data_IF_583569311835
#
_entry.id   IF_583569311835
#
_cell.length_a   1.000
_cell.length_b   1.000
_cell.length_c   1.000
_cell.angle_alpha   90.00
_cell.angle_beta   90.00
_cell.angle_gamma   90.00
#
_symmetry.space_group_name_H-M   'P 1'
#
loop_
_entity.id
_entity.type
_entity.pdbx_description
1 polymer ?
#
# COMPACT_ATOMS: atom_id res chain seq x y z
N UNK A 1 -6.35 -16.07 1.98
CA UNK A 1 -5.86 -16.18 0.96
C UNK A 1 -4.46 -17.12 1.21
N UNK A 2 -4.00 -17.13 2.37
CA UNK A 2 -2.50 -17.30 2.02
C UNK A 2 -2.82 -18.95 2.34
N UNK A 3 -4.05 -19.76 2.70
CA UNK A 3 -4.61 -20.76 2.55
C UNK A 3 -4.51 -21.34 1.17
N UNK A 4 -5.55 -20.24 0.05
CA UNK A 4 -5.56 -20.63 -1.11
C UNK A 4 -4.61 -20.54 -2.21
N UNK A 5 -3.52 -20.06 -1.94
CA UNK A 5 -2.96 -19.48 -2.96
C UNK A 5 -1.27 -19.33 -2.15
N UNK A 6 -0.83 -20.21 -3.35
CA UNK A 6 0.72 -20.15 -2.55
C UNK A 6 1.74 -19.37 -2.89
N UNK A 7 2.90 -19.21 -2.69
CA UNK A 7 3.62 -18.05 -2.89
C UNK A 7 3.28 -16.70 -2.90
N UNK A 8 2.24 -16.05 -2.21
CA UNK A 8 1.47 -15.12 -1.84
C UNK A 8 2.45 -13.67 -1.03
N UNK A 9 2.29 -12.66 -1.77
CA UNK A 9 2.73 -11.58 -1.46
C UNK A 9 1.70 -10.74 -1.20
N UNK A 10 1.64 -9.53 -0.51
CA UNK A 10 1.41 -8.43 0.07
C UNK A 10 1.90 -7.09 -0.33
N UNK A 11 1.51 -6.24 -1.33
CA UNK A 11 1.57 -4.89 -1.51
C UNK A 11 1.01 -4.16 -0.83
N UNK A 12 1.67 -3.49 0.00
CA UNK A 12 1.04 -2.39 0.42
C UNK A 12 1.36 -0.77 0.30
N UNK A 13 0.62 0.01 0.10
CA UNK A 13 0.74 1.53 -0.47
C UNK A 13 0.31 2.26 0.62
N UNK A 14 1.04 2.86 1.85
CA UNK A 14 1.01 3.05 2.62
C UNK A 14 2.24 4.63 3.25
N UNK A 15 1.92 5.45 4.06
CA UNK A 15 2.49 6.28 4.94
C UNK A 15 3.30 5.11 6.29
N UNK A 16 2.97 4.74 6.81
CA UNK A 16 3.05 3.29 7.73
C UNK A 16 3.55 2.74 7.35
N UNK A 17 4.81 2.03 8.53
CA UNK A 17 4.66 0.75 8.16
C UNK A 17 4.16 -0.39 8.57
N UNK A 18 3.19 -0.16 9.29
CA UNK A 18 2.13 -1.43 10.20
C UNK A 18 3.01 -2.93 10.88
N UNK A 19 4.10 -2.62 11.49
CA UNK A 19 4.69 -3.59 11.80
C UNK A 19 5.25 -3.73 12.72
N UNK A 20 4.01 -2.79 13.81
CA UNK A 20 4.10 -2.83 15.52
C UNK A 20 3.74 -4.46 15.69
N UNK A 21 4.60 -5.00 16.86
CA UNK A 21 4.22 -6.55 17.29
C UNK A 21 2.91 -6.33 17.94
N UNK A 22 2.77 -5.34 18.56
CA UNK A 22 0.91 -5.20 19.50
C UNK A 22 1.38 -3.94 19.21
N UNK A 23 0.21 -2.89 19.64
CA UNK A 23 0.01 -1.98 19.77
C UNK A 23 -1.39 -1.83 20.83
N UNK A 24 -1.48 -0.63 21.59
CA UNK A 24 -2.51 -1.02 22.89
C UNK A 24 -3.20 -2.20 23.39
N UNK A 25 -2.23 -3.20 23.59
CA UNK A 25 -2.04 -4.45 24.10
C UNK A 25 -2.78 -5.10 23.14
N UNK A 26 -2.99 -5.18 21.71
CA UNK A 26 -3.38 -6.35 20.82
C UNK A 26 -2.53 -6.03 20.02
N UNK A 27 -2.32 -7.27 18.91
CA UNK A 27 -1.21 -7.91 18.27
C UNK A 27 -2.27 -7.61 16.92
N UNK A 28 -3.97 -7.65 16.99
CA UNK A 28 -4.64 -7.24 16.08
C UNK A 28 -5.47 -5.61 16.08
N UNK A 29 -4.75 -4.67 16.01
CA UNK A 29 -4.79 -3.64 15.98
C UNK A 29 -4.14 -3.00 14.33
N UNK A 30 -4.52 -1.80 13.69
CA UNK A 30 -4.29 -1.03 12.62
C UNK A 30 -2.75 -1.03 12.13
N UNK A 31 -1.84 -0.90 13.44
CA UNK A 31 -0.17 -0.61 13.23
C UNK A 31 0.14 -1.92 13.39
N UNK A 32 -0.51 -3.20 13.47
CA UNK A 32 0.23 -4.33 13.74
C UNK A 32 -0.42 -4.93 12.26
N UNK A 33 -0.92 -4.67 11.57
CA UNK A 33 -1.41 -5.17 10.43
C UNK A 33 -0.31 -5.99 9.31
N UNK A 34 0.96 -5.11 8.89
CA UNK A 34 2.22 -6.09 8.21
C UNK A 34 2.86 -6.41 8.98
N UNK A 35 2.88 -6.11 10.06
CA UNK A 35 3.79 -7.62 11.01
C UNK A 35 2.80 -9.00 11.31
N UNK A 36 1.70 -8.87 11.13
CA UNK A 36 0.46 -9.95 11.55
C UNK A 36 0.94 -10.85 9.42
N UNK A 37 0.80 -9.76 8.65
CA UNK A 37 0.69 -10.08 7.36
C UNK A 37 2.16 -10.95 6.71
N UNK A 38 3.76 -10.57 7.26
CA UNK A 38 4.83 -11.00 7.38
C UNK A 38 4.70 -12.67 7.80
N UNK A 39 3.45 -13.29 9.18
CA UNK A 39 3.94 -14.49 9.23
C UNK A 39 3.10 -15.74 8.05
N UNK A 40 2.60 -14.67 7.05
CA UNK A 40 1.69 -15.72 5.76
C UNK A 40 2.00 -15.50 4.66
N UNK A 41 2.80 -14.45 4.15
CA UNK A 41 2.96 -13.47 2.86
C UNK A 41 4.35 -12.89 3.05
N UNK A 42 4.48 -12.59 1.51
CA UNK A 42 5.61 -12.00 1.34
C UNK A 42 4.86 -10.37 1.28
N UNK A 43 5.72 -9.38 1.89
CA UNK A 43 5.28 -8.12 2.01
C UNK A 43 6.47 -6.99 1.69
N UNK A 44 5.85 -6.48 0.44
CA UNK A 44 6.46 -5.63 -0.02
C UNK A 44 6.06 -3.98 0.14
N UNK A 45 6.22 -2.73 0.74
CA UNK A 45 5.69 -1.53 1.48
C UNK A 45 6.14 -0.41 0.78
N UNK A 46 5.80 0.45 -0.29
CA UNK A 46 5.79 1.54 -0.82
C UNK A 46 5.30 2.58 -0.20
N UNK A 47 5.43 3.71 -0.42
CA UNK A 47 5.48 5.37 -0.08
C UNK A 47 5.76 5.40 1.66
N UNK A 48 6.38 4.59 2.49
CA UNK A 48 6.74 4.67 3.52
C UNK A 48 7.51 5.78 4.24
N UNK A 49 7.15 6.26 5.08
CA UNK A 49 7.88 7.84 5.31
C UNK A 49 7.83 7.84 7.38
N UNK A 50 6.66 6.88 7.85
CA UNK A 50 7.04 6.70 9.46
C UNK A 50 6.44 5.50 9.92
N UNK A 51 8.32 5.28 10.56
CA UNK A 51 8.37 4.03 11.41
C UNK A 51 8.95 4.46 12.76
N UNK A 52 8.21 3.58 13.65
CA UNK A 52 8.79 4.25 15.12
C UNK A 52 9.90 2.75 15.35
N UNK A 53 10.60 3.04 16.25
CA UNK A 53 11.99 2.34 16.65
C UNK A 53 11.75 0.87 16.51
N UNK A 54 10.65 0.50 17.25
CA UNK A 54 9.85 -0.64 18.04
C UNK A 54 9.90 -1.59 16.01
N UNK A 55 9.35 -1.12 14.90
CA UNK A 55 9.15 -1.70 13.85
C UNK A 55 10.58 -2.19 13.07
N UNK A 56 11.56 -1.32 13.39
CA UNK A 56 12.63 -1.42 12.66
C UNK A 56 13.81 -2.64 12.49
N UNK A 57 13.02 -3.61 13.73
CA UNK A 57 13.30 -5.14 13.84
C UNK A 57 12.68 -5.56 12.33
N UNK A 58 11.84 -5.42 12.46
CA UNK A 58 10.74 -6.34 11.42
C UNK A 58 10.50 -6.15 9.91
N UNK A 59 11.15 -4.59 9.58
CA UNK A 59 12.03 -4.06 8.35
C UNK A 59 12.42 -5.06 7.34
N UNK A 60 12.19 -5.63 6.42
CA UNK A 60 13.08 -6.16 4.77
C UNK A 60 13.61 -4.90 4.20
N UNK A 61 15.13 -4.62 4.38
CA UNK A 61 15.68 -3.84 3.90
C UNK A 61 15.02 -3.29 2.17
N UNK A 62 15.16 -4.63 1.18
CA UNK A 62 14.92 -4.47 0.00
C UNK A 62 13.64 -4.66 -0.57
N UNK A 63 12.85 -5.01 0.41
CA UNK A 63 10.71 -4.65 0.39
C UNK A 63 10.38 -3.43 0.81
N UNK A 64 11.28 -2.19 1.22
CA UNK A 64 10.49 -1.14 1.67
C UNK A 64 10.65 -0.30 0.88
N UNK A 65 10.05 0.63 0.16
CA UNK A 65 10.01 1.76 -0.97
C UNK A 65 10.18 2.76 0.24
N UNK A 66 10.96 3.86 0.57
CA UNK A 66 10.60 5.01 1.32
C UNK A 66 10.49 5.93 0.17
N UNK A 67 9.28 6.94 0.95
CA UNK A 67 8.38 8.07 0.02
C UNK A 67 9.28 8.89 -0.68
N UNK A 68 10.39 9.27 0.62
CA UNK A 68 11.90 10.52 0.19
C UNK A 68 12.65 9.77 -1.58
N UNK A 69 13.12 8.56 -1.15
CA UNK A 69 13.67 7.40 -2.23
C UNK A 69 12.89 7.60 -3.49
N UNK A 70 11.12 7.51 -4.02
CA UNK A 70 10.65 7.40 -5.01
C UNK A 70 9.80 8.43 -5.13
N UNK A 71 9.39 9.51 -4.54
CA UNK A 71 8.08 10.04 -4.88
C UNK A 71 8.89 11.78 -5.64
N UNK A 72 7.91 11.91 -6.38
CA UNK A 72 8.59 12.55 -7.69
C UNK A 72 10.05 12.01 -8.43
N UNK A 73 10.07 11.24 -8.17
CA UNK A 73 11.28 10.64 -8.77
C UNK A 73 10.54 9.96 -10.17
N UNK A 74 11.40 9.92 -11.30
CA UNK A 74 11.63 8.80 -12.52
C UNK A 74 12.53 7.81 -12.94
N UNK A 75 12.52 7.08 -11.73
CA UNK A 75 14.11 6.25 -11.36
C UNK A 75 13.56 4.79 -11.35
N UNK A 76 12.13 4.06 -12.54
CA UNK A 76 11.98 3.18 -12.53
C UNK A 76 11.66 2.27 -11.04
N UNK A 77 11.08 2.91 -9.73
CA UNK A 77 11.03 1.92 -8.93
C UNK A 77 9.88 1.30 -8.49
N UNK A 78 8.74 1.26 -9.27
CA UNK A 78 7.69 0.95 -9.99
C UNK A 78 8.00 -0.47 -10.14
N UNK A 79 8.81 -0.87 -11.01
CA UNK A 79 9.01 -1.72 -11.73
C UNK A 79 10.11 -2.83 -10.63
N UNK A 80 10.82 -2.38 -9.68
CA UNK A 80 12.06 -2.58 -8.52
C UNK A 80 10.80 -3.17 -7.82
N UNK A 81 10.18 -2.55 -7.23
CA UNK A 81 9.07 -2.99 -6.33
C UNK A 81 8.30 -4.12 -6.77
N UNK A 82 7.68 -4.12 -8.14
CA UNK A 82 6.72 -5.20 -8.73
C UNK A 82 7.86 -6.49 -8.74
N UNK A 83 9.35 -6.36 -9.10
CA UNK A 83 9.95 -7.27 -9.05
C UNK A 83 9.98 -8.25 -7.79
N UNK A 84 9.82 -7.24 -6.71
CA UNK A 84 10.28 -7.79 -4.95
C UNK A 84 8.78 -8.68 -4.78
N UNK A 85 7.55 -8.54 -5.35
CA UNK A 85 6.49 -9.63 -5.32
C UNK A 85 6.55 -10.52 -6.25
N UNK A 86 6.22 -11.67 -5.23
CA UNK A 86 5.51 -13.17 -5.67
C UNK A 86 5.12 -13.24 -7.11
N UNK A 87 4.34 -14.29 -7.23
CA UNK A 87 3.19 -14.23 -8.52
C UNK A 87 1.70 -14.03 -8.17
N UNK A 88 1.84 -14.64 -6.99
CA UNK A 88 0.38 -13.92 -6.33
C UNK A 88 -0.06 -12.93 -5.41
N UNK A 89 -0.47 -11.84 -5.77
CA UNK A 89 -0.43 -10.93 -4.99
C UNK A 89 -1.97 -10.08 -4.50
N UNK A 90 -1.85 -9.77 -3.12
CA UNK A 90 -2.98 -9.11 -2.52
C UNK A 90 -2.55 -7.33 -2.49
N UNK A 91 -3.47 -6.56 -2.62
CA UNK A 91 -3.05 -5.21 -3.00
C UNK A 91 -3.83 -4.58 -1.74
N UNK A 92 -3.69 -3.99 -0.84
CA UNK A 92 -3.79 -2.68 0.02
C UNK A 92 -3.29 -2.00 -0.01
N UNK A 93 -4.19 -0.43 0.24
CA UNK A 93 -4.10 0.52 -0.57
C UNK A 93 -4.58 1.52 1.06
N UNK A 94 -3.97 1.91 1.70
CA UNK A 94 -4.24 3.11 2.69
C UNK A 94 -4.06 4.67 2.26
N UNK A 95 -5.04 5.22 1.74
CA UNK A 95 -4.92 6.67 0.81
C UNK A 95 -4.08 7.56 2.01
N UNK A 96 -3.92 7.30 3.30
CA UNK A 96 -2.49 8.17 3.40
C UNK A 96 -1.27 7.78 2.62
N UNK A 97 -0.67 6.77 2.38
CA UNK A 97 0.01 6.87 1.36
C UNK A 97 -0.11 7.48 -0.01
N UNK A 98 -1.26 8.53 0.00
CA UNK A 98 -1.16 9.80 -1.30
C UNK A 98 -0.74 10.72 0.15
N UNK A 99 -0.01 12.04 -1.09
CA UNK A 99 0.27 13.24 0.00
C UNK A 99 -1.15 13.93 0.49
N UNK A 100 -0.97 14.17 1.49
CA UNK A 100 -1.88 15.48 1.87
C UNK A 100 -2.42 16.09 1.24
N UNK A 101 -1.68 16.78 0.02
CA UNK A 101 -2.58 17.62 -1.26
C UNK A 101 -3.62 16.92 -1.82
N UNK A 102 -2.80 15.73 -2.17
CA UNK A 102 -4.27 15.05 -2.93
C UNK A 102 -5.20 14.45 -1.85
N UNK A 103 -4.94 13.30 -0.75
CA UNK A 103 -6.20 13.12 0.02
C UNK A 103 -5.61 13.65 1.55
N UNK A 104 -6.29 15.12 2.05
CA UNK A 104 -6.08 15.08 3.33
C UNK A 104 -7.46 14.51 4.26
N UNK A 105 -8.36 13.93 3.93
CA UNK A 105 -9.38 13.12 4.87
C UNK A 105 -8.81 11.94 5.18
N UNK A 106 -7.74 11.64 5.76
CA UNK A 106 -7.26 10.28 6.39
C UNK A 106 -7.27 10.65 7.82
N UNK A 107 -6.90 9.67 8.60
CA UNK A 107 -6.85 9.61 10.56
C UNK A 107 -5.43 10.15 10.49
N UNK A 108 -4.55 9.83 9.62
CA UNK A 108 -3.36 10.23 10.14
C UNK A 108 -2.21 10.45 9.22
N UNK A 109 -2.93 12.12 8.23
CA UNK A 109 -2.10 12.51 7.33
C UNK A 109 -0.63 12.60 7.92
N UNK A 110 0.02 12.39 6.80
CA UNK A 110 1.91 13.08 6.66
C UNK A 110 1.99 13.77 5.35
N UNK A 111 2.92 14.36 5.15
CA UNK A 111 3.46 15.42 4.27
C UNK A 111 4.72 14.75 3.31
N UNK A 112 4.84 14.54 2.13
CA UNK A 112 5.74 13.82 1.20
C UNK A 112 5.01 12.15 0.88
N UNK A 113 4.20 12.25 0.79
CA UNK A 113 3.29 10.84 -0.30
C UNK A 113 3.45 10.74 -1.67
N UNK A 114 2.50 9.66 -1.94
CA UNK A 114 2.41 10.19 -3.73
C UNK A 114 1.54 10.36 -4.12
N UNK A 115 2.04 10.71 -5.58
CA UNK A 115 0.88 11.59 -6.34
C UNK A 115 0.19 10.55 -7.10
N UNK A 116 -0.96 10.93 -7.47
CA UNK A 116 -2.43 10.11 -8.34
C UNK A 116 -1.40 9.33 -9.37
N UNK A 117 -0.45 9.60 -9.98
CA UNK A 117 -0.14 9.17 -11.60
C UNK A 117 0.99 7.90 -10.77
N UNK A 118 1.74 8.24 -9.73
CA UNK A 118 2.71 7.66 -9.45
C UNK A 118 1.95 6.46 -9.19
N UNK A 119 0.99 6.66 -8.21
CA UNK A 119 0.17 4.72 -7.88
C UNK A 119 -0.13 4.66 -9.20
N UNK A 120 -0.85 5.09 -9.73
CA UNK A 120 -1.77 4.62 -10.79
C UNK A 120 -0.45 3.74 -11.57
N UNK A 121 0.70 4.62 -11.83
CA UNK A 121 1.38 3.88 -12.73
C UNK A 121 2.07 2.21 -12.09
N UNK A 122 2.80 2.38 -10.97
CA UNK A 122 2.55 1.30 -10.03
C UNK A 122 1.74 0.32 -10.38
N UNK A 123 0.16 0.27 -9.73
CA UNK A 123 -0.18 -0.80 -9.87
C UNK A 123 -0.83 -1.04 -11.32
N UNK A 124 -0.44 -0.61 -12.72
CA UNK A 124 -0.31 -0.63 -13.88
C UNK A 124 0.62 -1.62 -14.05
N UNK A 125 1.98 -1.86 -13.97
CA UNK A 125 2.92 -2.27 -13.59
C UNK A 125 3.02 -3.98 -13.09
N UNK A 126 1.94 -3.89 -11.45
CA UNK A 126 1.81 -4.82 -10.55
C UNK A 126 0.65 -5.36 -11.33
N UNK A 127 -0.43 -5.05 -12.14
CA UNK A 127 -1.48 -5.79 -12.79
C UNK A 127 -1.35 -6.52 -13.79
N UNK A 128 -0.23 -5.68 -14.41
CA UNK A 128 0.29 -6.59 -15.69
C UNK A 128 0.98 -7.70 -15.32
N UNK A 129 1.42 -7.63 -14.84
CA UNK A 129 2.46 -8.68 -14.73
C UNK A 129 2.48 -9.55 -13.54
N UNK A 130 1.67 -9.62 -12.73
CA UNK A 130 0.87 -10.55 -11.27
C UNK A 130 -0.15 -11.22 -11.51
N UNK A 131 -0.50 -12.24 -10.69
CA UNK A 131 -1.93 -12.16 -10.69
C UNK A 131 -2.71 -12.02 -9.53
N UNK A 132 -3.22 -10.98 -9.58
CA UNK A 132 -3.88 -10.25 -8.36
C UNK A 132 -5.66 -10.85 -7.88
N UNK A 133 -5.08 -11.34 -6.38
CA UNK A 133 -5.68 -12.63 -5.90
C UNK A 133 -6.86 -11.74 -4.99
N UNK A 134 -7.09 -10.15 -5.01
CA UNK A 134 -7.74 -9.42 -4.07
C UNK A 134 -7.26 -8.39 -4.07
N UNK A 135 -7.88 -6.91 -3.42
CA UNK A 135 -7.06 -5.95 -3.04
C UNK A 135 -8.69 -5.28 -2.21
N UNK A 136 -7.98 -3.97 -1.23
CA UNK A 136 -8.40 -2.59 -0.66
C UNK A 136 -7.95 -1.90 -0.56
N UNK A 137 -9.33 -0.62 0.03
CA UNK A 137 -8.74 0.26 -0.17
C UNK A 137 -9.27 0.61 1.51
N UNK A 138 -8.73 1.62 2.44
CA UNK A 138 -8.63 2.04 3.77
C UNK A 138 -8.29 2.98 4.46
N UNK A 139 -8.74 3.25 5.42
CA UNK A 139 -8.45 4.77 6.08
C UNK A 139 -9.25 6.39 5.35
N UNK A 140 -10.10 5.76 4.70
CA UNK A 140 -10.74 6.85 4.25
C UNK A 140 -11.23 7.95 5.37
N UNK A 141 -11.74 8.94 5.85
CA UNK A 141 -12.08 9.72 6.81
C UNK A 141 -13.06 10.60 6.55
N UNK A 142 -14.39 10.25 5.90
CA UNK A 142 -14.73 11.20 5.41
C UNK A 142 -14.78 13.03 6.39
N UNK A 143 -15.06 14.04 5.38
CA UNK A 143 -14.85 15.08 6.15
C UNK A 143 -16.50 16.11 5.42
N UNK A 144 -17.28 16.68 6.34
CA UNK A 144 -18.08 17.14 5.78
C UNK A 144 -18.25 18.00 4.37
N UNK A 145 -17.26 18.89 4.73
CA UNK A 145 -17.46 20.18 3.51
C UNK A 145 -16.14 19.80 2.49
N UNK A 146 -15.20 18.57 2.45
CA UNK A 146 -14.36 18.36 1.74
C UNK A 146 -14.61 17.02 0.83
N UNK A 147 -15.12 16.94 -0.47
CA UNK A 147 -15.47 15.45 -1.13
C UNK A 147 -13.98 14.87 -1.76
N UNK A 148 -13.06 15.70 -2.00
CA UNK A 148 -11.43 15.85 -2.71
C UNK A 148 -11.03 13.72 -2.49
N UNK A 149 -11.34 13.93 -1.14
CA UNK A 149 -10.75 12.07 -1.00
C UNK A 149 -11.93 10.98 -1.28
N UNK A 150 -13.21 11.66 -1.17
CA UNK A 150 -14.01 10.69 -1.32
C UNK A 150 -14.45 10.05 -2.71
N UNK A 151 -14.30 11.22 -3.25
CA UNK A 151 -13.92 10.88 -5.20
C UNK A 151 -12.80 10.56 -5.43
N UNK A 152 -11.52 10.65 -4.71
CA UNK A 152 -10.21 10.01 -5.09
C UNK A 152 -10.18 8.53 -4.53
N UNK A 153 -10.66 8.29 -3.61
CA UNK A 153 -11.10 6.69 -3.26
C UNK A 153 -11.95 5.94 -4.34
N UNK A 154 -12.77 6.50 -4.06
CA UNK A 154 -14.26 5.84 -5.55
C UNK A 154 -13.52 5.50 -6.87
N UNK A 155 -12.55 6.79 -7.61
CA UNK A 155 -12.10 6.74 -8.76
C UNK A 155 -10.88 5.84 -8.45
N UNK A 156 -10.07 5.27 -7.39
CA UNK A 156 -9.28 4.56 -7.21
C UNK A 156 -9.71 3.41 -7.32
N UNK A 157 -10.96 2.78 -6.62
CA UNK A 157 -11.70 1.52 -6.61
C UNK A 157 -11.80 1.37 -7.94
N UNK A 158 -12.47 2.16 -8.99
CA UNK A 158 -13.03 2.00 -9.94
C UNK A 158 -12.12 1.62 -10.79
N UNK A 159 -10.76 2.34 -11.29
CA UNK A 159 -9.23 1.97 -11.09
C UNK A 159 -8.52 0.52 -11.41
N UNK A 160 -8.92 0.32 -9.95
CA UNK A 160 -8.42 -1.17 -9.67
C UNK A 160 -9.42 -2.19 -10.35
N UNK A 161 -10.66 -2.12 -10.31
CA UNK A 161 -11.97 -3.14 -11.16
C UNK A 161 -11.25 -3.02 -12.23
N UNK A 162 -10.77 -1.79 -13.23
CA UNK A 162 -10.69 -1.74 -14.52
C UNK A 162 -9.15 -2.19 -15.19
N UNK A 163 -8.62 -2.29 -14.06
CA UNK A 163 -6.64 -3.15 -14.01
C UNK A 163 -7.54 -4.62 -14.35
N UNK A 164 -8.14 -5.12 -13.20
CA UNK A 164 -8.15 -6.25 -13.34
C UNK A 164 -8.88 -6.94 -14.29
N UNK A 165 -10.05 -6.31 -14.69
CA UNK A 165 -10.79 -6.45 -15.86
C UNK A 165 -9.93 -6.38 -17.32
N UNK A 166 -9.04 -5.55 -17.46
CA UNK A 166 -8.11 -5.70 -18.63
C UNK A 166 -6.94 -7.20 -18.17
N UNK A 167 -6.47 -6.87 -17.06
CA UNK A 167 -5.00 -7.71 -17.05
C UNK A 167 -5.37 -9.39 -16.30
N UNK A 168 -6.38 -9.76 -15.21
CA UNK A 168 -6.71 -10.58 -14.84
C UNK A 168 -7.81 -11.46 -15.96
N UNK A 169 -7.23 -12.58 -16.05
CA UNK A 169 -8.14 -13.90 -16.70
C UNK A 169 -9.82 -13.71 -16.10
#
# INVERSE_FOLDING_TARGET
>A
FSEKYNNLSVLQIDAHADLRDEYHHSPYNHACVMRRAQEYAHVVQVGIRNVCSEEKQYIIPDNIFYAHQIAGKENGWQQRACQRLTENVYVTIDLDGFDPAFVPATGTPLPGGLAWYEVIRLLEVVFKNKNIVGFDVVELCPQPDNKISDVLAATLVYKLITLWEKFQP
#
